data_IF_931010842022
#
_entry.id   IF_931010842022
#
_cell.length_a   1.000
_cell.length_b   1.000
_cell.length_c   1.000
_cell.angle_alpha   90.00
_cell.angle_beta   90.00
_cell.angle_gamma   90.00
#
_symmetry.space_group_name_H-M   'P 1'
#
loop_
_entity.id
_entity.type
_entity.pdbx_description
1 polymer ?
#
# COMPACT_ATOMS: atom_id res chain seq x y z
N UNK A 1 15.29 1.03 -14.42
CA UNK A 1 14.97 1.60 -13.37
C UNK A 1 15.23 0.94 -12.48
N UNK A 2 16.23 1.22 -11.80
CA UNK A 2 17.11 0.59 -10.53
C UNK A 2 15.99 -0.01 -8.98
N UNK A 3 16.10 -0.37 -8.15
CA UNK A 3 15.59 -0.41 -6.59
C UNK A 3 15.16 1.06 -6.00
N UNK A 4 16.37 1.33 -6.27
CA UNK A 4 15.49 2.99 -5.30
C UNK A 4 14.82 3.73 -6.15
N UNK A 5 14.78 3.98 -7.56
CA UNK A 5 14.27 4.90 -8.29
C UNK A 5 12.81 3.85 -8.23
N UNK A 6 12.28 2.90 -8.26
CA UNK A 6 11.32 2.16 -8.21
C UNK A 6 10.62 2.40 -6.91
N UNK A 7 11.04 2.10 -5.85
CA UNK A 7 11.52 2.36 -4.23
C UNK A 7 10.62 3.40 -3.64
N UNK A 8 11.23 4.88 -4.45
CA UNK A 8 10.65 5.78 -4.59
C UNK A 8 9.51 6.33 -5.13
N UNK A 9 9.36 6.14 -6.29
CA UNK A 9 8.34 5.84 -7.19
C UNK A 9 6.85 5.16 -6.09
N UNK A 10 7.10 4.06 -6.24
CA UNK A 10 5.72 2.91 -4.71
C UNK A 10 5.74 3.78 -3.91
N UNK A 11 6.51 4.78 -3.53
CA UNK A 11 6.33 5.41 -2.37
C UNK A 11 5.64 6.64 -2.18
N UNK A 12 5.49 7.20 -3.18
CA UNK A 12 4.79 8.44 -4.36
C UNK A 12 3.73 7.84 -3.71
N UNK A 13 3.41 6.94 -4.89
CA UNK A 13 2.12 6.24 -5.54
C UNK A 13 1.29 5.89 -3.98
N UNK A 14 1.71 5.40 -3.25
CA UNK A 14 1.17 5.14 -2.01
C UNK A 14 0.86 6.52 -1.21
N UNK A 15 1.40 7.55 -0.63
CA UNK A 15 1.23 8.90 -0.66
C UNK A 15 0.68 9.36 -1.44
N UNK A 16 0.02 8.88 -2.55
CA UNK A 16 -0.90 9.82 -3.43
C UNK A 16 -1.93 9.13 -3.18
N UNK A 17 -2.38 7.92 -2.76
CA UNK A 17 -3.77 7.26 -2.04
C UNK A 17 -3.91 7.76 -0.59
N UNK A 18 -2.87 7.54 0.09
CA UNK A 18 -3.34 8.11 1.25
C UNK A 18 -4.14 9.43 1.60
N UNK A 19 -3.39 10.25 0.79
CA UNK A 19 -3.89 12.05 0.87
C UNK A 19 -5.21 12.04 0.09
N UNK A 20 -5.41 11.00 -0.75
CA UNK A 20 -6.84 10.85 -1.31
C UNK A 20 -8.01 10.62 -0.18
N UNK A 21 -7.84 9.92 1.01
CA UNK A 21 -8.32 9.46 2.09
C UNK A 21 -8.19 10.63 3.30
N UNK A 22 -6.75 11.19 3.14
CA UNK A 22 -6.97 12.08 4.53
C UNK A 22 -7.90 13.10 4.05
N UNK A 23 -8.53 13.18 5.61
CA UNK A 23 -9.72 14.06 5.82
C UNK A 23 -11.06 13.92 5.18
N UNK A 24 -11.08 12.60 4.42
CA UNK A 24 -12.22 12.27 3.50
C UNK A 24 -12.97 11.40 3.89
N UNK A 25 -13.62 10.70 3.45
CA UNK A 25 -14.70 9.47 4.04
C UNK A 25 -13.63 8.31 3.56
N UNK A 26 -13.73 7.27 4.57
CA UNK A 26 -12.91 5.55 4.13
C UNK A 26 -13.53 4.78 4.72
N UNK A 27 -13.09 3.54 4.44
CA UNK A 27 -13.98 2.29 4.97
C UNK A 27 -12.76 1.92 5.78
N UNK A 28 -13.39 1.84 7.28
CA UNK A 28 -12.59 1.28 8.43
C UNK A 28 -13.28 -0.50 8.87
N UNK A 29 -12.24 -1.52 9.09
CA UNK A 29 -12.34 -2.86 9.28
C UNK A 29 -11.45 -3.20 10.85
N UNK A 30 -12.10 -3.81 11.55
CA UNK A 30 -11.68 -4.57 12.37
C UNK A 30 -11.09 -5.84 12.14
N UNK A 31 -9.63 -5.89 11.96
CA UNK A 31 -8.55 -7.45 12.28
C UNK A 31 -9.04 -8.52 13.14
N UNK A 32 -8.36 -8.33 13.83
CA UNK A 32 -8.05 -9.75 14.93
C UNK A 32 -8.61 -8.91 16.64
N UNK A 33 -8.34 -7.34 17.01
CA UNK A 33 -8.99 -7.19 17.94
C UNK A 33 -9.77 -5.61 17.92
N UNK A 34 -9.93 -5.33 18.85
CA UNK A 34 -10.73 -4.05 18.42
C UNK A 34 -9.95 -2.64 18.25
N UNK A 35 -9.05 -2.64 18.70
CA UNK A 35 -7.59 -1.85 18.51
C UNK A 35 -6.80 -2.05 17.17
N UNK A 36 -7.22 -3.75 16.42
CA UNK A 36 -6.20 -3.81 15.46
C UNK A 36 -7.18 -3.23 14.67
N UNK A 37 -6.82 -2.11 13.57
CA UNK A 37 -8.01 -1.65 12.53
C UNK A 37 -6.97 -1.25 11.13
N UNK A 38 -7.65 -1.72 10.27
CA UNK A 38 -7.35 -1.73 8.64
C UNK A 38 -8.36 -0.63 7.89
N UNK A 39 -7.69 0.46 7.05
CA UNK A 39 -8.65 0.94 5.98
C UNK A 39 -8.88 0.46 4.82
N UNK A 40 -9.13 1.19 3.87
CA UNK A 40 -9.31 0.79 2.81
C UNK A 40 -8.13 1.28 2.35
N UNK A 41 -7.21 2.96 2.69
CA UNK A 41 -6.45 3.32 2.40
C UNK A 41 -5.25 2.22 1.84
N UNK A 42 -4.84 1.54 3.52
CA UNK A 42 -4.09 0.75 3.60
C UNK A 42 -3.63 -0.70 2.92
N UNK A 43 -5.09 -1.15 2.37
CA UNK A 43 -5.14 -2.28 1.43
C UNK A 43 -4.71 -2.13 -0.30
N UNK A 44 -5.61 -0.46 -0.06
CA UNK A 44 -5.08 0.25 -1.77
C UNK A 44 -3.83 0.52 -1.93
N UNK A 45 -3.30 1.06 -0.94
CA UNK A 45 -1.64 1.92 -0.90
C UNK A 45 -0.66 0.48 -1.15
N UNK A 46 -1.03 -0.36 -0.53
CA UNK A 46 -0.03 -1.75 -0.44
C UNK A 46 -0.73 -2.26 -1.75
N UNK A 47 -1.68 -2.75 -2.39
CA UNK A 47 -1.85 -3.27 -3.63
C UNK A 47 -1.24 -2.35 -4.88
N UNK A 48 -0.98 -1.20 -4.79
CA UNK A 48 -0.68 -0.12 -5.77
C UNK A 48 0.81 -0.59 -5.55
N UNK A 49 1.22 -0.57 -4.45
CA UNK A 49 2.89 -0.69 -4.78
C UNK A 49 3.87 -2.02 -4.51
N UNK A 50 2.65 -3.07 -4.27
CA UNK A 50 3.40 -4.63 -4.71
C UNK A 50 2.81 -4.55 -6.25
N UNK A 51 2.08 -4.14 -6.77
CA UNK A 51 1.67 -4.43 -8.17
C UNK A 51 2.73 -3.52 -9.04
N UNK A 52 3.20 -2.59 -8.46
CA UNK A 52 4.12 -1.73 -9.37
C UNK A 52 5.55 -2.09 -9.36
N UNK A 53 6.14 -2.87 -8.17
CA UNK A 53 7.26 -3.94 -8.14
C UNK A 53 7.38 -4.65 -8.75
N UNK A 54 5.78 -5.55 -8.64
CA UNK A 54 5.74 -6.78 -9.25
C UNK A 54 6.21 -6.74 -10.89
N UNK A 55 5.89 -5.33 -11.53
CA UNK A 55 5.37 -4.87 -12.83
C UNK A 55 6.62 -5.01 -13.29
N UNK A 56 8.09 -4.86 -12.21
CA UNK A 56 9.26 -4.36 -13.01
C UNK A 56 10.22 -5.18 -12.48
N UNK A 57 9.94 -6.39 -11.53
CA UNK A 57 10.47 -7.28 -10.87
C UNK A 57 9.67 -8.86 -10.71
N UNK A 58 9.30 -9.23 -11.65
CA UNK A 58 7.97 -10.57 -11.30
C UNK A 58 8.34 -11.71 -10.72
N UNK A 59 9.97 -11.53 -10.38
CA UNK A 59 10.55 -12.74 -9.35
C UNK A 59 10.59 -12.67 -7.76
N UNK A 60 10.28 -11.45 -7.47
CA UNK A 60 10.32 -10.60 -6.03
C UNK A 60 9.52 -11.29 -5.27
N UNK A 61 9.24 -11.50 -4.18
CA UNK A 61 8.29 -12.45 -3.00
C UNK A 61 8.15 -10.88 -2.34
N UNK A 62 7.24 -10.72 -1.72
CA UNK A 62 6.31 -9.83 -1.07
C UNK A 62 5.89 -10.19 0.38
N UNK A 63 6.36 -9.95 1.59
CA UNK A 63 6.36 -9.61 2.57
C UNK A 63 5.59 -8.15 3.28
N UNK A 64 4.25 -8.10 3.10
CA UNK A 64 3.53 -7.06 3.94
C UNK A 64 2.30 -7.33 4.41
N UNK A 65 2.06 -6.36 5.30
CA UNK A 65 1.11 -6.07 6.44
C UNK A 65 -0.40 -6.51 5.92
N UNK A 66 -0.79 -6.14 5.00
CA UNK A 66 -2.35 -6.41 4.69
C UNK A 66 -2.64 -7.26 3.80
N UNK A 67 -1.66 -8.15 3.62
CA UNK A 67 -1.36 -9.40 2.10
C UNK A 67 -2.74 -10.61 2.88
#
# INVERSE_FOLDING_TARGET
MNYLDLAVKAAKEAGRIHKKYFRGNYKLKTKSASFDLVTCADTEAEKAVVSLIRKHFPGHNFLAEEN
#
